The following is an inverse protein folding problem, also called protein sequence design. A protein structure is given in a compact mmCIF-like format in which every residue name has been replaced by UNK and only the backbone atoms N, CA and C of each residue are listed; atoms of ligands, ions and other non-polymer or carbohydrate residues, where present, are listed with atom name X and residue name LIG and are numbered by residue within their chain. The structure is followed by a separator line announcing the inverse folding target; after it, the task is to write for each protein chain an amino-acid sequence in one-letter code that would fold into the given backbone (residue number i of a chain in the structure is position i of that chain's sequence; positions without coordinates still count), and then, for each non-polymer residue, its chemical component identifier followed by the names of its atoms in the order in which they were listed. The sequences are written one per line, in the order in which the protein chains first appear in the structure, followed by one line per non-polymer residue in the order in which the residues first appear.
data_IF_621346473635
#
_entry.id   IF_621346473635
#
_cell.length_a   1.000
_cell.length_b   1.000
_cell.length_c   1.000
_cell.angle_alpha   90.00
_cell.angle_beta   90.00
_cell.angle_gamma   90.00
#
_symmetry.space_group_name_H-M   'P 1'
#
loop_
_entity.id
_entity.type
_entity.pdbx_description
1 polymer ?
#
# COMPACT_ATOMS: atom_id res chain seq x y z
N UNK A 1 7.59 0.63 -7.95
CA UNK A 1 6.98 1.68 -7.03
C UNK A 1 7.20 1.62 -6.08
N UNK A 2 6.96 1.57 -4.77
CA UNK A 2 6.91 1.36 -2.99
C UNK A 2 8.56 0.82 -2.88
N UNK A 3 9.23 0.34 -3.57
CA UNK A 3 10.13 -0.66 -3.52
C UNK A 3 11.01 0.18 -1.90
N UNK A 4 11.30 1.36 -1.81
CA UNK A 4 12.49 2.13 -0.85
C UNK A 4 12.11 2.31 0.03
N UNK A 5 10.74 2.45 0.10
CA UNK A 5 10.20 2.21 2.01
C UNK A 5 10.94 1.40 2.88
N UNK A 6 10.68 -0.20 1.93
CA UNK A 6 11.33 -1.32 3.19
C UNK A 6 13.28 -1.41 2.55
N UNK A 7 13.54 -0.19 2.03
CA UNK A 7 15.16 -0.13 2.61
C UNK A 7 15.03 0.72 3.53
N UNK A 8 14.38 1.66 4.25
CA UNK A 8 14.28 2.45 5.68
C UNK A 8 14.07 1.53 6.74
N UNK A 9 14.74 2.33 7.45
CA UNK A 9 14.81 1.36 8.86
C UNK A 9 13.52 1.71 9.86
N UNK A 10 12.85 1.06 10.23
CA UNK A 10 12.97 -0.54 10.81
C UNK A 10 12.43 -1.37 9.79
N UNK A 11 11.60 -1.14 9.03
CA UNK A 11 11.25 -1.92 7.47
C UNK A 11 11.89 -3.01 6.85
N UNK A 12 13.16 -2.54 7.11
CA UNK A 12 14.37 -3.24 6.10
C UNK A 12 14.69 -4.21 7.06
N UNK A 13 15.55 -3.82 8.49
CA UNK A 13 16.04 -4.77 9.43
C UNK A 13 14.83 -5.11 9.62
N UNK A 14 13.46 -5.65 9.96
CA UNK A 14 12.41 -6.30 10.12
C UNK A 14 12.33 -7.52 9.16
N UNK A 15 12.17 -6.78 7.83
CA UNK A 15 12.45 -7.60 6.80
C UNK A 15 13.21 -8.62 6.72
N UNK A 16 14.81 -8.36 6.95
CA UNK A 16 16.11 -8.54 6.91
C UNK A 16 15.73 -10.01 8.05
N UNK A 17 15.53 -9.74 9.19
CA UNK A 17 15.15 -10.29 10.12
C UNK A 17 13.89 -11.79 10.10
N UNK A 18 13.03 -11.37 9.81
CA UNK A 18 11.88 -12.13 9.24
C UNK A 18 12.40 -13.21 8.43
N UNK A 19 13.57 -12.87 7.05
CA UNK A 19 13.66 -13.81 6.31
C UNK A 19 14.68 -14.66 7.01
N UNK A 20 15.88 -13.74 7.60
CA UNK A 20 16.47 -14.64 8.31
C UNK A 20 15.99 -16.26 9.27
N UNK A 21 15.15 -15.51 10.17
CA UNK A 21 14.46 -16.66 10.83
C UNK A 21 13.62 -17.87 10.08
N UNK A 22 12.84 -17.28 8.98
CA UNK A 22 12.38 -18.41 7.87
C UNK A 22 13.50 -19.16 7.76
N UNK A 23 14.64 -18.46 6.80
CA UNK A 23 15.73 -19.41 6.41
C UNK A 23 16.44 -20.57 7.10
N UNK A 24 16.42 -19.81 8.52
CA UNK A 24 16.62 -20.70 9.47
C UNK A 24 16.47 -22.45 9.82
N UNK A 25 14.92 -21.96 10.04
CA UNK A 25 13.73 -22.90 10.40
C UNK A 25 13.94 -23.52 8.78
N UNK A 26 13.36 -23.04 7.56
CA UNK A 26 13.06 -24.08 6.57
C UNK A 26 14.69 -24.85 6.11
N UNK A 27 15.50 -24.43 6.32
CA UNK A 27 16.79 -25.45 6.00
C UNK A 27 17.01 -26.55 6.59
N UNK A 28 16.37 -26.87 7.55
CA UNK A 28 15.93 -27.76 8.42
C UNK A 28 15.13 -28.77 8.63
N UNK A 29 14.94 -30.06 7.48
CA UNK A 29 13.68 -30.48 7.99
C UNK A 29 12.85 -30.87 9.16
N UNK A 30 13.70 -31.18 10.40
CA UNK A 30 13.22 -31.10 11.52
C UNK A 30 12.95 -30.44 12.20
N UNK A 31 13.16 -28.90 11.87
CA UNK A 31 12.33 -27.43 12.49
C UNK A 31 11.77 -26.74 11.21
N UNK A 32 11.57 -27.68 10.28
CA UNK A 32 10.15 -27.06 9.55
C UNK A 32 8.98 -27.93 9.29
N UNK A 33 9.06 -29.17 9.42
CA UNK A 33 8.16 -30.33 10.40
C UNK A 33 7.78 -29.55 11.30
N UNK A 34 8.52 -28.94 12.46
CA UNK A 34 8.07 -28.85 13.67
C UNK A 34 7.48 -27.26 13.35
N UNK A 35 7.61 -26.33 12.75
CA UNK A 35 7.22 -24.83 12.79
C UNK A 35 5.93 -25.33 11.63
N UNK A 36 5.52 -26.31 10.83
CA UNK A 36 4.40 -26.85 10.11
C UNK A 36 2.90 -27.46 10.75
N UNK A 37 3.91 -27.89 12.24
CA UNK A 37 3.03 -28.53 13.06
C UNK A 37 2.16 -27.51 13.80
N UNK A 38 3.49 -26.35 14.36
CA UNK A 38 2.52 -25.38 15.04
C UNK A 38 1.84 -24.38 14.43
N UNK A 39 1.98 -24.13 12.85
CA UNK A 39 1.37 -23.12 12.33
C UNK A 39 0.21 -23.96 11.15
N UNK A 40 0.18 -24.48 11.11
CA UNK A 40 -0.56 -25.55 10.59
C UNK A 40 -0.55 -25.82 8.69
N UNK A 41 0.52 -26.24 8.83
CA UNK A 41 1.18 -26.20 7.40
C UNK A 41 1.37 -24.52 6.90
N UNK A 42 1.08 -23.69 7.24
CA UNK A 42 1.41 -22.13 6.75
C UNK A 42 2.47 -21.63 6.60
N UNK A 43 2.79 -21.31 5.34
CA UNK A 43 4.14 -20.86 4.63
C UNK A 43 4.08 -19.51 5.03
N UNK A 44 5.45 -19.34 5.73
CA UNK A 44 5.59 -18.08 6.02
C UNK A 44 6.14 -16.99 5.15
N UNK A 45 6.96 -17.14 4.14
CA UNK A 45 7.10 -16.73 2.94
C UNK A 45 6.26 -16.55 1.50
N UNK A 46 5.59 -15.36 1.47
CA UNK A 46 5.17 -15.10 0.05
C UNK A 46 5.72 -14.54 -0.71
N UNK A 47 6.07 -15.26 -1.80
CA UNK A 47 6.75 -14.54 -3.32
C UNK A 47 5.34 -14.04 -3.87
N UNK A 48 5.62 -12.45 -4.15
CA UNK A 48 4.81 -11.89 -5.55
C UNK A 48 5.61 -11.12 -6.30
N UNK A 49 5.03 -10.38 -7.58
CA UNK A 49 5.37 -9.86 -8.39
C UNK A 49 6.59 -8.76 -8.18
N UNK A 50 6.01 -8.17 -7.22
CA UNK A 50 6.92 -7.25 -6.45
C UNK A 50 7.70 -7.39 -5.53
N UNK A 51 8.99 -6.68 -5.57
CA UNK A 51 10.11 -7.12 -3.89
C UNK A 51 8.74 -6.12 -2.55
N UNK A 52 8.14 -5.21 -2.86
CA UNK A 52 7.51 -4.36 -2.08
C UNK A 52 6.32 -5.32 -1.57
N UNK A 53 5.79 -6.15 -2.65
CA UNK A 53 4.79 -6.81 -2.17
C UNK A 53 4.98 -8.23 -1.78
N UNK A 54 6.26 -8.77 -2.03
CA UNK A 54 6.68 -9.83 -1.54
C UNK A 54 7.42 -9.58 0.31
N UNK A 55 7.40 -8.77 0.34
CA UNK A 55 7.90 -8.12 2.00
C UNK A 55 6.61 -8.13 3.08
N UNK A 56 6.16 -7.62 2.40
CA UNK A 56 4.55 -7.03 2.57
C UNK A 56 3.96 -8.02 3.16
N UNK A 57 3.59 -9.23 2.25
CA UNK A 57 2.71 -10.31 1.97
C UNK A 57 4.01 -11.33 3.26
N UNK A 58 5.06 -11.56 3.46
CA UNK A 58 5.90 -12.16 4.53
C UNK A 58 5.85 -11.74 5.71
N UNK A 59 5.64 -10.87 6.09
CA UNK A 59 5.58 -10.01 7.40
C UNK A 59 4.51 -10.30 8.01
N UNK A 60 3.15 -9.66 6.82
CA UNK A 60 1.68 -10.18 7.09
C UNK A 60 1.74 -11.56 7.64
N UNK A 61 2.50 -12.55 6.93
CA UNK A 61 2.18 -14.24 6.89
C UNK A 61 2.81 -14.48 8.40
N UNK A 62 4.01 -13.93 8.84
CA UNK A 62 4.28 -13.59 10.19
C UNK A 62 3.89 -13.32 11.31
N UNK A 63 3.20 -12.36 10.85
CA UNK A 63 2.16 -11.89 11.69
C UNK A 63 0.95 -12.45 12.22
N UNK A 64 0.62 -12.98 11.32
CA UNK A 64 -0.81 -14.34 11.36
C UNK A 64 -0.45 -15.09 12.04
N UNK A 65 1.01 -15.59 12.04
CA UNK A 65 1.78 -16.88 13.01
C UNK A 65 2.16 -16.10 14.32
N UNK A 66 1.91 -15.21 14.78
CA UNK A 66 2.81 -14.39 15.45
C UNK A 66 2.74 -15.46 17.36
N UNK A 67 1.56 -15.90 17.52
CA UNK A 67 1.05 -16.83 18.73
C UNK A 67 2.12 -17.86 18.55
N UNK A 68 1.67 -18.83 17.24
CA UNK A 68 1.68 -19.63 17.19
C UNK A 68 3.54 -19.89 17.09
N UNK A 69 4.14 -19.20 16.42
CA UNK A 69 5.80 -19.06 16.47
C UNK A 69 6.48 -19.00 18.06
N UNK A 70 5.67 -17.57 18.40
CA UNK A 70 6.05 -17.45 19.79
C UNK A 70 5.79 -19.24 20.95
N UNK A 71 4.84 -19.84 20.32
CA UNK A 71 4.61 -20.80 21.24
C UNK A 71 5.51 -22.28 21.02
N UNK A 72 6.00 -21.96 19.56
CA UNK A 72 7.03 -22.90 19.42
C UNK A 72 8.15 -22.54 19.31
N UNK A 73 8.90 -21.25 19.95
CA UNK A 73 10.24 -21.32 20.51
C UNK A 73 10.21 -21.57 21.98
N UNK A 74 9.30 -21.41 22.70
CA UNK A 74 9.04 -21.96 23.63
C UNK A 74 8.50 -23.07 24.66
N UNK A 75 8.56 -23.97 23.24
CA UNK A 75 7.71 -25.47 23.60
C UNK A 75 9.35 -26.00 24.20
N UNK A 76 8.72 -27.26 24.75
CA UNK A 76 9.91 -28.37 24.88
C UNK A 76 10.54 -28.53 23.94
N UNK A 77 9.82 -29.27 22.90
CA UNK A 77 10.06 -29.58 21.59
C UNK A 77 10.95 -28.43 20.91
N UNK A 78 11.10 -27.37 21.06
CA UNK A 78 12.32 -26.45 20.85
C UNK A 78 13.06 -26.58 21.57
N UNK A 79 13.29 -26.46 23.27
CA UNK A 79 14.47 -26.70 23.88
C UNK A 79 14.99 -27.39 23.96
N UNK A 80 14.70 -28.88 23.55
CA UNK A 80 15.41 -29.81 23.61
C UNK A 80 15.90 -30.90 22.24
N UNK A 81 15.30 -29.54 21.47
CA UNK A 81 16.27 -29.73 19.93
C UNK A 81 17.49 -29.45 19.82
N UNK A 82 18.15 -30.08 19.16
CA UNK A 82 19.86 -29.81 19.26
C UNK A 82 20.34 -28.09 18.47
N UNK A 83 19.14 -27.90 17.83
CA UNK A 83 19.20 -26.89 16.59
C UNK A 83 19.04 -25.67 17.79
N UNK A 84 18.24 -25.30 18.75
CA UNK A 84 17.75 -24.52 19.78
C UNK A 84 19.28 -23.71 20.53
N UNK A 85 20.42 -25.33 20.60
CA UNK A 85 21.31 -25.06 21.54
C UNK A 85 22.34 -24.36 20.31
N UNK A 86 22.53 -24.06 19.22
CA UNK A 86 23.16 -23.30 17.87
C UNK A 86 23.08 -21.88 18.15
N UNK A 87 23.97 -20.94 17.83
CA UNK A 87 23.98 -19.45 18.04
C UNK A 87 22.99 -18.86 17.46
N UNK A 88 22.92 -19.59 16.06
CA UNK A 88 21.35 -19.14 15.07
C UNK A 88 20.33 -19.44 15.46
N UNK A 89 20.14 -20.42 16.21
CA UNK A 89 18.59 -20.88 16.93
C UNK A 89 18.70 -20.52 18.38
N UNK A 90 19.14 -19.92 18.79
CA UNK A 90 19.04 -19.18 20.08
C UNK A 90 18.48 -17.43 19.45
N UNK A 91 19.46 -16.82 18.90
CA UNK A 91 18.88 -15.70 17.95
C UNK A 91 17.63 -15.39 17.11
N UNK A 92 17.51 -17.03 16.44
CA UNK A 92 16.02 -17.09 15.89
C UNK A 92 14.90 -17.41 17.23
N UNK A 93 15.13 -17.56 18.24
CA UNK A 93 14.30 -17.71 19.59
C UNK A 93 14.56 -16.35 20.55
N UNK A 94 15.14 -15.46 20.33
CA UNK A 94 15.05 -13.53 20.71
C UNK A 94 14.06 -13.21 19.65
N UNK A 95 14.69 -13.45 18.47
CA UNK A 95 13.56 -12.48 17.23
C UNK A 95 12.30 -12.67 17.53
N UNK A 96 12.07 -13.83 17.72
CA UNK A 96 10.37 -14.31 17.76
C UNK A 96 9.56 -13.70 19.18
N UNK A 97 10.76 -14.15 20.49
CA UNK A 97 10.21 -13.44 21.66
C UNK A 97 9.78 -12.31 21.24
N UNK A 98 11.01 -11.31 20.66
CA UNK A 98 11.16 -9.87 21.22
C UNK A 98 10.15 -8.71 20.99
N UNK A 99 9.44 -8.05 21.65
CA UNK A 99 8.00 -7.21 22.10
C UNK A 99 8.44 -6.52 20.47
N UNK A 100 10.00 -5.54 20.08
CA UNK A 100 9.92 -4.57 19.73
C UNK A 100 10.30 -5.36 18.25
N UNK A 101 10.69 -6.59 17.65
CA UNK A 101 10.44 -6.90 16.54
C UNK A 101 8.82 -7.13 15.89
N UNK A 102 7.96 -7.31 16.72
CA UNK A 102 6.92 -7.78 16.27
C UNK A 102 6.30 -5.95 16.40
N UNK A 103 6.69 -5.23 17.19
CA UNK A 103 6.08 -3.73 16.81
C UNK A 103 6.26 -3.57 15.28
N UNK A 104 7.61 -3.52 15.61
CA UNK A 104 7.98 -3.19 13.63
C UNK A 104 7.45 -3.82 12.27
N UNK A 105 6.96 -5.18 13.04
CA UNK A 105 6.51 -5.93 12.28
C UNK A 105 4.73 -5.37 11.85
N UNK A 106 4.33 -5.10 13.11
CA UNK A 106 3.17 -3.84 12.88
C UNK A 106 3.48 -2.59 12.30
N UNK A 107 4.37 -1.96 12.86
CA UNK A 107 4.78 -0.46 11.86
C UNK A 107 4.71 -0.71 10.18
N UNK A 108 5.48 -1.95 10.37
CA UNK A 108 5.60 -2.15 8.75
C UNK A 108 4.21 -2.68 7.88
N UNK A 109 3.12 -3.35 8.06
CA UNK A 109 1.94 -3.88 7.79
C UNK A 109 0.93 -2.55 7.91
N UNK A 110 1.15 -1.33 8.99
CA UNK A 110 0.08 -0.07 9.12
C UNK A 110 0.89 0.75 7.45
N UNK A 111 2.17 0.61 7.28
CA UNK A 111 2.20 1.57 6.18
C UNK A 111 2.29 0.55 4.71
N UNK A 112 2.51 -0.63 4.48
CA UNK A 112 2.55 -1.13 3.35
C UNK A 112 0.93 -1.54 2.91
N UNK A 113 0.12 -1.98 4.11
CA UNK A 113 -1.25 -2.30 4.00
C UNK A 113 -2.12 -1.25 2.85
N UNK A 114 -2.12 -0.28 2.97
CA UNK A 114 -2.84 0.73 2.19
C UNK A 114 -2.40 1.35 1.12
N UNK A 115 -1.05 1.04 0.95
CA UNK A 115 -0.07 0.78 -0.27
C UNK A 115 -0.26 -0.19 -1.38
N UNK A 116 -0.62 -1.77 -0.53
CA UNK A 116 -0.72 -2.66 -0.95
C UNK A 116 -2.18 -2.79 -1.85
N UNK A 117 -3.54 -2.33 -1.35
CA UNK A 117 -4.40 -1.94 -1.71
C UNK A 117 -4.62 -0.68 -3.40
N UNK A 118 -3.83 0.08 -3.30
CA UNK A 118 -3.54 1.14 -4.34
C UNK A 118 -2.92 0.41 -5.22
N UNK A 119 -1.77 -0.39 -4.97
CA UNK A 119 -1.28 -1.32 -6.12
C UNK A 119 -2.22 -2.09 -6.84
N UNK A 120 -2.98 -3.08 -5.79
CA UNK A 120 -4.25 -3.62 -6.18
C UNK A 120 -5.31 -3.05 -7.10
N UNK A 121 -5.46 -2.00 -6.92
CA UNK A 121 -6.78 -1.30 -7.57
C UNK A 121 -5.88 -0.77 -9.01
N UNK A 122 -4.43 -0.50 -9.14
CA UNK A 122 -4.17 0.03 -10.75
C UNK A 122 -3.77 -1.15 -11.36
N UNK A 123 -3.69 -2.68 -10.81
CA UNK A 123 -3.11 -3.32 -11.43
C UNK A 123 -4.66 -4.53 -11.67
N UNK A 124 -5.77 -3.49 -10.76
CA UNK A 124 -7.24 -4.65 -11.21
C UNK A 124 -7.61 -4.14 -12.59
N UNK A 125 -8.21 -5.03 -13.20
CA UNK A 125 -8.77 -4.67 -14.66
C UNK A 125 -10.10 -4.17 -14.14
N UNK A 126 -10.51 -4.29 -13.43
CA UNK A 126 -12.48 -4.33 -12.64
C UNK A 126 -12.97 -2.75 -13.45
N UNK A 127 -12.42 -1.74 -12.46
CA UNK A 127 -12.87 -0.25 -12.57
C UNK A 127 -11.71 0.31 -13.54
N UNK A 128 -11.99 1.65 -14.42
CA UNK A 128 -10.52 1.94 -15.18
C UNK A 128 -9.71 2.46 -13.40
N UNK A 129 -8.23 2.86 -13.48
CA UNK A 129 -8.05 2.92 -12.14
C UNK A 129 -7.25 4.52 -12.20
N UNK A 130 -7.25 5.04 -13.37
CA UNK A 130 -6.71 6.71 -13.94
C UNK A 130 -7.36 7.65 -13.30
N UNK A 131 -8.93 7.62 -12.58
CA UNK A 131 -9.69 8.50 -12.38
C UNK A 131 -10.21 8.29 -11.20
N UNK A 132 -9.40 7.34 -10.27
CA UNK A 132 -9.27 6.82 -8.98
C UNK A 132 -7.93 6.88 -7.96
N UNK A 133 -6.78 7.50 -8.72
CA UNK A 133 -5.33 6.93 -8.52
C UNK A 133 -4.95 8.14 -7.54
N UNK A 134 -5.61 9.15 -7.86
CA UNK A 134 -5.51 10.57 -6.61
C UNK A 134 -6.10 10.18 -5.46
N UNK A 135 -6.95 9.93 -5.16
CA UNK A 135 -7.63 9.70 -4.25
C UNK A 135 -7.49 8.58 -3.27
N UNK A 136 -7.23 7.49 -3.61
CA UNK A 136 -6.73 5.97 -3.42
C UNK A 136 -5.39 6.03 -2.91
N UNK A 137 -4.33 7.74 -3.31
CA UNK A 137 -3.35 7.66 -2.85
C UNK A 137 -3.63 8.72 -1.75
N UNK A 138 -4.43 9.29 -1.72
CA UNK A 138 -4.59 10.26 -0.30
C UNK A 138 -5.15 9.70 0.80
N UNK A 139 -5.86 8.72 0.42
CA UNK A 139 -6.67 7.78 1.44
C UNK A 139 -5.66 7.00 1.76
N UNK A 140 -4.44 6.82 1.40
CA UNK A 140 -3.63 5.75 1.58
C UNK A 140 -2.87 6.80 2.85
N UNK A 141 -2.25 7.87 2.02
CA UNK A 141 -1.75 8.34 3.17
C UNK A 141 -2.66 9.21 4.56
N UNK A 142 -3.70 9.21 4.38
CA UNK A 142 -4.83 9.44 5.46
C UNK A 142 -4.55 8.11 6.43
N UNK A 143 -4.71 6.78 5.54
CA UNK A 143 -5.10 5.71 6.51
C UNK A 143 -3.98 5.62 7.17
N UNK A 144 -1.98 5.99 6.65
CA UNK A 144 -1.30 5.28 7.37
C UNK A 144 -1.17 6.44 8.57
N UNK A 145 -1.30 8.21 8.08
CA UNK A 145 -1.09 9.04 9.46
C UNK A 145 -1.97 8.64 10.12
N UNK A 146 -3.60 8.10 10.06
CA UNK A 146 -4.32 7.76 11.35
C UNK A 146 -3.93 6.54 11.84
N UNK A 147 -3.21 5.88 11.42
CA UNK A 147 -2.91 4.50 11.97
C UNK A 147 -1.66 4.73 12.88
N UNK A 148 -1.06 5.85 13.43
CA UNK A 148 -0.20 6.31 13.95
C UNK A 148 -0.65 7.67 14.97
N UNK A 149 -1.78 8.05 15.04
CA UNK A 149 -2.25 8.72 15.78
C UNK A 149 -1.80 10.72 15.17
N UNK A 150 -1.34 10.45 13.83
CA UNK A 150 -1.39 11.67 13.72
C UNK A 150 0.00 11.74 14.06
N UNK A 151 0.94 10.94 14.88
CA UNK A 151 2.59 11.37 14.76
C UNK A 151 3.06 11.23 13.62
N UNK A 152 3.43 12.19 12.99
CA UNK A 152 4.11 13.17 12.27
C UNK A 152 5.76 12.25 12.12
N UNK A 153 6.31 12.17 12.94
CA UNK A 153 8.12 11.48 13.14
C UNK A 153 8.31 9.82 12.79
N UNK A 154 6.57 9.14 12.72
CA UNK A 154 6.69 7.73 12.12
C UNK A 154 6.71 7.67 10.81
N UNK A 155 6.08 8.28 10.24
CA UNK A 155 5.24 8.37 8.72
C UNK A 155 6.42 9.62 7.84
N UNK A 156 6.68 10.66 7.94
CA UNK A 156 7.35 11.38 7.14
C UNK A 156 7.64 11.07 6.21
N UNK A 157 8.94 10.32 6.40
CA UNK A 157 9.82 9.52 5.62
C UNK A 157 8.97 8.58 4.47
N UNK A 158 8.02 7.99 5.02
CA UNK A 158 7.21 7.27 4.35
C UNK A 158 6.80 8.14 2.92
N UNK A 159 6.22 9.48 4.00
CA UNK A 159 5.42 10.37 3.04
C UNK A 159 6.63 10.96 2.01
N UNK A 160 7.59 11.35 2.12
CA UNK A 160 8.48 11.74 1.08
C UNK A 160 8.88 10.42 0.46
N UNK A 161 9.30 9.65 0.76
CA UNK A 161 9.54 8.54 -0.63
C UNK A 161 8.04 8.44 -1.51
N UNK A 162 7.12 8.31 -0.62
CA UNK A 162 5.11 8.25 -1.73
C UNK A 162 5.82 9.11 -2.55
N UNK A 163 6.00 10.45 -2.39
CA UNK A 163 5.80 11.74 -3.13
C UNK A 163 6.91 12.07 -4.28
N UNK A 164 7.81 11.45 -3.45
CA UNK A 164 9.20 11.58 -4.93
C UNK A 164 8.29 10.74 -5.86
N UNK A 165 7.93 9.49 -5.20
CA UNK A 165 7.35 8.18 -6.57
C UNK A 165 6.26 8.68 -6.90
N UNK A 166 5.35 9.87 -6.56
CA UNK A 166 3.92 10.59 -6.92
C UNK A 166 4.64 11.18 -8.11
N UNK A 167 5.45 12.09 -7.73
CA UNK A 167 5.87 13.51 -8.78
C UNK A 167 6.62 12.52 -10.09
N UNK A 168 7.46 11.92 -9.76
CA UNK A 168 8.37 11.15 -11.06
C UNK A 168 7.65 10.10 -11.71
N UNK A 169 6.76 9.40 -10.97
CA UNK A 169 6.20 7.80 -11.85
C UNK A 169 4.97 7.91 -12.07
N UNK A 170 4.01 8.48 -11.17
CA UNK A 170 2.81 7.99 -10.87
C UNK A 170 1.72 9.53 -11.12
N UNK A 171 2.04 11.00 -11.20
CA UNK A 171 2.16 12.40 -11.52
C UNK A 171 2.19 12.48 -12.69
N UNK A 172 0.54 11.97 -13.50
CA UNK A 172 0.86 12.59 -15.33
C UNK A 172 -0.65 13.56 -15.22
N UNK A 173 -0.15 14.19 -16.07
CA UNK A 173 -1.72 14.67 -16.38
C UNK A 173 -2.35 14.32 -16.68
N UNK A 174 -2.86 13.14 -17.21
CA UNK A 174 -3.19 12.26 -17.70
C UNK A 174 -4.44 11.73 -16.51
N UNK A 175 -3.41 11.56 -15.49
CA UNK A 175 -4.41 10.62 -14.26
C UNK A 175 -4.94 11.95 -13.65
N UNK A 176 -4.31 13.38 -13.74
CA UNK A 176 -4.96 14.11 -13.09
C UNK A 176 -6.66 14.49 -13.74
N UNK A 177 -6.66 14.73 -15.47
CA UNK A 177 -7.64 14.80 -16.17
C UNK A 177 -8.68 13.67 -15.68
N UNK A 178 -8.28 12.66 -15.77
CA UNK A 178 -8.65 11.35 -15.48
C UNK A 178 -9.50 10.97 -13.84
N UNK A 179 -8.84 12.26 -13.08
CA UNK A 179 -9.57 12.70 -11.45
C UNK A 179 -10.35 13.39 -11.51
N UNK A 180 -10.20 14.10 -12.00
CA UNK A 180 -10.85 15.25 -12.46
C UNK A 180 -12.32 15.35 -13.44
N UNK A 181 -12.22 14.21 -13.95
CA UNK A 181 -13.42 13.87 -15.16
C UNK A 181 -14.47 12.50 -14.57
N UNK A 182 -13.65 11.86 -13.33
CA UNK A 182 -14.58 11.20 -12.50
C UNK A 182 -15.94 11.89 -11.76
N UNK A 183 -17.32 11.49 -12.13
CA UNK A 183 -17.89 12.27 -11.74
C UNK A 183 -18.28 11.71 -10.36
N UNK A 184 -18.10 10.82 -9.94
CA UNK A 184 -18.23 10.31 -8.33
C UNK A 184 -17.62 10.87 -7.22
N UNK A 185 -16.40 11.31 -7.49
CA UNK A 185 -15.10 12.22 -7.19
C UNK A 185 -15.17 13.46 -6.88
N UNK A 186 -15.20 14.14 -8.54
CA UNK A 186 -15.55 15.39 -8.44
C UNK A 186 -16.31 16.23 -8.16
N UNK A 187 -17.16 16.12 -8.10
CA UNK A 187 -18.70 16.94 -7.37
C UNK A 187 -18.30 16.84 -5.93
N UNK A 188 -17.90 15.42 -5.35
CA UNK A 188 -17.62 15.03 -4.08
C UNK A 188 -16.70 16.00 -3.49
N UNK A 189 -15.50 16.19 -4.12
CA UNK A 189 -14.18 16.70 -3.87
C UNK A 189 -14.17 18.44 -3.88
N UNK A 190 -15.40 18.96 -4.89
CA UNK A 190 -15.43 20.33 -4.94
C UNK A 190 -16.21 20.61 -4.09
N UNK A 191 -17.53 19.77 -3.49
CA UNK A 191 -18.07 20.14 -2.68
C UNK A 191 -17.18 20.08 -1.16
N UNK A 192 -16.76 19.47 -1.07
CA UNK A 192 -15.88 19.00 0.32
C UNK A 192 -14.51 19.82 0.08
N UNK A 193 -14.42 20.86 -0.85
CA UNK A 193 -13.13 21.91 -1.17
C UNK A 193 -11.55 20.97 -1.00
N UNK A 194 -11.43 19.80 -1.49
CA UNK A 194 -10.31 19.00 -1.39
C UNK A 194 -9.63 19.14 -3.13
N UNK A 195 -10.40 19.58 -4.05
CA UNK A 195 -9.68 19.08 -5.09
C UNK A 195 -8.32 20.41 -4.76
N UNK A 196 -7.18 19.54 -5.05
CA UNK A 196 -5.74 20.36 -5.54
C UNK A 196 -5.20 21.16 -6.01
N UNK A 197 -4.79 21.91 -6.72
CA UNK A 197 -4.65 23.16 -7.69
C UNK A 197 -3.77 22.63 -8.45
N UNK A 198 -2.63 21.58 -8.04
CA UNK A 198 -2.25 20.24 -9.18
C UNK A 198 -2.76 19.59 -10.00
N UNK A 199 -4.23 18.74 -9.42
CA UNK A 199 -5.19 18.66 -10.63
C UNK A 199 -5.82 19.48 -11.76
N UNK A 200 -5.93 20.44 -11.30
CA UNK A 200 -6.36 21.50 -12.19
C UNK A 200 -5.23 21.43 -13.61
N UNK A 201 -3.88 22.13 -12.83
CA UNK A 201 -2.75 22.25 -13.97
C UNK A 201 -2.58 21.08 -14.62
N UNK A 202 -2.43 19.39 -14.09
CA UNK A 202 -2.38 18.28 -14.73
C UNK A 202 -3.70 18.39 -15.78
N UNK A 203 -5.05 18.65 -15.52
CA UNK A 203 -6.40 18.52 -16.28
C UNK A 203 -5.87 19.91 -17.77
N UNK A 204 -5.38 20.76 -17.52
CA UNK A 204 -4.86 21.62 -19.03
C UNK A 204 -3.97 21.26 -19.49
N UNK A 205 -2.58 21.07 -19.14
CA UNK A 205 -1.15 20.16 -19.43
C UNK A 205 -1.83 18.77 -20.23
N UNK A 206 -2.73 18.23 -20.08
CA UNK A 206 -3.33 17.40 -20.48
C UNK A 206 -4.24 17.72 -22.17
N UNK A 207 -4.75 18.35 -21.60
CA UNK A 207 -5.78 18.85 -22.98
C UNK A 207 -4.72 19.74 -24.32
N UNK A 208 -3.72 20.19 -23.55
CA UNK A 208 -2.40 20.63 -24.50
C UNK A 208 -1.80 20.09 -25.16
N UNK A 209 -1.43 18.93 -24.70
CA UNK A 209 -1.16 18.03 -25.12
C UNK A 209 -1.48 16.54 -26.03
N UNK A 210 -2.82 16.60 -25.67
CA UNK A 210 -3.26 15.45 -26.88
C UNK A 210 -4.34 16.31 -27.74
N UNK A 211 -4.66 17.45 -27.51
CA UNK A 211 -5.99 18.30 -28.44
C UNK A 211 -5.03 19.37 -29.39
N UNK A 212 -4.86 19.12 -30.40
CA UNK A 212 -3.89 19.79 -31.55
C UNK A 212 -4.42 21.03 -32.12
N UNK A 213 -6.01 21.34 -31.81
CA UNK A 213 -6.79 21.99 -32.32
C UNK A 213 -7.37 22.91 -30.79
N UNK A 214 -6.77 24.67 -30.94
CA UNK A 214 -7.82 25.22 -29.88
C UNK A 214 -8.86 25.44 -29.83
N UNK A 215 -9.86 25.75 -31.00
CA UNK A 215 -11.22 25.74 -31.06
C UNK A 215 -11.76 24.01 -30.40
N UNK A 216 -10.66 23.29 -30.50
CA UNK A 216 -11.76 22.11 -29.80
C UNK A 216 -11.25 22.32 -28.20
N UNK A 217 -10.20 22.97 -27.83
CA UNK A 217 -9.86 23.10 -26.39
C UNK A 217 -10.76 23.81 -25.58
N UNK A 218 -11.16 25.13 -26.39
CA UNK A 218 -12.20 25.74 -26.01
C UNK A 218 -14.25 25.37 -25.99
N UNK A 219 -13.90 24.25 -26.64
CA UNK A 219 -15.05 23.51 -26.50
C UNK A 219 -15.42 22.61 -25.76
N UNK A 220 -14.01 21.99 -25.00
CA UNK A 220 -14.19 20.80 -24.46
C UNK A 220 -14.23 22.16 -22.75
N UNK A 221 -13.91 22.97 -22.84
CA UNK A 221 -14.07 24.19 -21.73
C UNK A 221 -15.28 24.50 -21.49
N UNK A 222 -15.88 24.83 -22.54
CA UNK A 222 -17.83 24.99 -22.33
C UNK A 222 -18.21 23.45 -21.77
N UNK A 223 -17.87 22.73 -22.67
CA UNK A 223 -18.76 21.15 -21.67
C UNK A 223 -18.12 21.06 -20.72
N UNK A 224 -16.93 20.99 -20.25
CA UNK A 224 -16.57 20.78 -18.88
C UNK A 224 -17.27 21.79 -17.91
N UNK A 225 -17.47 23.32 -18.12
CA UNK A 225 -18.60 23.94 -17.56
C UNK A 225 -19.98 23.68 -17.41
N UNK A 226 -20.37 22.79 -17.84
CA UNK A 226 -21.65 22.62 -18.44
C UNK A 226 -21.48 20.76 -16.71
N UNK A 227 -20.53 20.67 -17.15
CA UNK A 227 -20.31 19.11 -16.12
C UNK A 227 -19.67 19.89 -14.58
N UNK A 228 -18.89 20.73 -15.01
CA UNK A 228 -19.04 21.07 -13.34
C UNK A 228 -19.83 21.61 -12.91
N UNK A 229 -21.16 22.28 -13.13
CA UNK A 229 -22.35 22.92 -12.65
C UNK A 229 -23.50 21.98 -12.30
N UNK A 230 -22.86 20.77 -13.67
CA UNK A 230 -24.22 19.25 -12.97
C UNK A 230 -25.26 19.72 -14.35
N UNK A 231 -25.04 20.89 -15.43
CA UNK A 231 -26.03 21.06 -16.47
C UNK A 231 -26.64 20.41 -17.60
N UNK A 232 -27.82 20.38 -17.77
CA UNK A 232 -28.72 19.49 -19.23
C UNK A 232 -28.63 18.30 -18.32
N UNK A 233 -27.61 17.08 -19.10
CA UNK A 233 -27.78 15.68 -19.26
C UNK A 233 -26.94 15.18 -17.50
N UNK A 234 -26.03 16.30 -17.12
CA UNK A 234 -25.33 15.85 -16.00
C UNK A 234 -26.06 15.52 -14.69
N UNK A 235 -27.31 16.84 -14.71
CA UNK A 235 -27.94 17.15 -13.37
C UNK A 235 -29.35 15.85 -13.21
N UNK A 236 -29.63 15.23 -14.44
CA UNK A 236 -30.78 14.64 -14.27
C UNK A 236 -30.37 13.39 -13.53
N UNK A 237 -31.38 12.87 -12.19
CA UNK A 237 -31.32 12.41 -11.20
C UNK A 237 -30.75 11.07 -11.78
N UNK A 238 -30.64 10.21 -13.35
CA UNK A 238 -30.54 8.98 -13.62
C UNK A 238 -28.48 9.40 -12.78
N UNK A 239 -28.34 10.24 -13.83
CA UNK A 239 -26.49 10.52 -13.92
C UNK A 239 -26.00 10.76 -12.43
N UNK A 240 -27.12 11.75 -11.38
CA UNK A 240 -26.96 11.95 -10.23
C UNK A 240 -26.44 10.41 -9.48
N UNK A 241 -27.78 9.64 -9.41
CA UNK A 241 -27.55 8.66 -8.60
C UNK A 241 -26.38 7.66 -9.42
N UNK A 242 -25.58 7.83 -10.76
CA UNK A 242 -24.55 6.65 -10.57
C UNK A 242 -23.34 7.55 -10.45
N UNK A 243 -23.06 8.69 -10.06
CA UNK A 243 -22.08 8.99 -9.35
C UNK A 243 -21.47 8.24 -7.77
N UNK A 244 -22.61 7.94 -7.08
CA UNK A 244 -22.27 6.69 -6.32
C UNK A 244 -21.84 5.50 -6.07
N UNK A 245 -22.38 4.85 -7.68
CA UNK A 245 -21.77 3.46 -7.81
C UNK A 245 -20.51 3.12 -8.73
#
# INVERSE_FOLDING_TARGET
MFGDIFKENPYASVFTKAVRVYSYISQRPLLLNLMRKFTNERNLVRPAKTRFATAFLTLHSFYLQKKKLRKLVLSNEWKDNRYAKEVAGKETAKVLISPSFWNDVVRALKVGGPLIKVLRMVDGERKPPMGYLYEAMDRAKETIAASFEGDVRKYEKVFEIIDIRWENQLHRPLHAAGHLLNPGLFYKNTRDETLASEVWIGYHACLEKLVPNSATIDQIGEEFGRYSQAEGLFGLQAALRARDS
#
